data_IF_570223031667
#
_entry.id   IF_570223031667
#
_cell.length_a   1.000
_cell.length_b   1.000
_cell.length_c   1.000
_cell.angle_alpha   90.00
_cell.angle_beta   90.00
_cell.angle_gamma   90.00
#
_symmetry.space_group_name_H-M   'P 1'
#
loop_
_entity.id
_entity.type
_entity.pdbx_description
1 polymer ?
#
# COMPACT_ATOMS: atom_id res chain seq x y z
N UNK A 1 -10.30 31.26 -0.67
CA UNK A 1 -10.84 29.88 -1.27
C UNK A 1 -10.12 29.10 -0.43
N UNK A 2 -10.95 28.20 0.27
CA UNK A 2 -10.53 27.03 1.36
C UNK A 2 -10.47 25.74 0.27
N UNK A 3 -9.21 25.46 1.05
CA UNK A 3 -9.00 24.19 0.47
C UNK A 3 -8.90 23.19 1.41
N UNK A 4 -9.48 21.94 0.92
CA UNK A 4 -9.45 20.80 2.06
C UNK A 4 -7.99 19.83 1.66
N UNK A 5 -7.17 19.53 2.82
CA UNK A 5 -6.24 18.34 2.24
C UNK A 5 -6.57 17.55 3.64
N UNK A 6 -6.58 15.96 2.66
CA UNK A 6 -6.86 14.83 3.45
C UNK A 6 -5.96 14.29 3.15
N UNK A 7 -5.61 12.76 4.44
CA UNK A 7 -5.04 12.10 4.18
C UNK A 7 -4.79 10.51 4.52
N UNK A 8 -4.48 9.88 4.40
CA UNK A 8 -5.01 8.32 4.59
C UNK A 8 -3.83 7.87 5.86
N UNK A 9 -4.05 7.63 6.93
CA UNK A 9 -3.38 6.86 8.13
C UNK A 9 -3.56 5.95 8.80
N UNK A 10 -3.07 5.08 9.13
CA UNK A 10 -3.25 4.04 10.22
C UNK A 10 -3.43 4.46 11.43
N UNK A 11 -4.10 3.58 12.40
CA UNK A 11 -4.31 3.64 13.76
C UNK A 11 -3.32 4.35 14.41
N UNK A 12 -2.06 4.02 14.08
CA UNK A 12 -0.96 4.11 14.56
C UNK A 12 0.00 5.52 14.54
N UNK A 13 -0.51 6.46 13.61
CA UNK A 13 -0.60 7.40 13.09
C UNK A 13 0.19 7.47 11.83
N UNK A 14 0.74 6.35 11.56
CA UNK A 14 1.87 6.84 9.69
C UNK A 14 1.08 6.50 8.44
N UNK A 15 1.08 7.77 7.84
CA UNK A 15 0.75 8.52 6.99
C UNK A 15 0.87 7.27 5.72
N UNK A 16 -0.10 6.34 5.52
CA UNK A 16 0.04 5.36 4.18
C UNK A 16 0.26 6.18 2.54
N UNK A 17 1.43 6.30 2.73
CA UNK A 17 2.34 6.70 1.41
C UNK A 17 2.07 5.82 0.29
N UNK A 18 1.94 4.29 0.66
CA UNK A 18 1.82 3.61 -0.24
C UNK A 18 1.03 2.22 0.11
N UNK A 19 1.00 1.31 -0.78
CA UNK A 19 0.19 0.52 -1.00
C UNK A 19 0.11 -0.80 0.06
N UNK A 20 1.44 -0.57 0.87
CA UNK A 20 2.25 -2.08 1.45
C UNK A 20 1.28 -2.97 1.87
N UNK A 21 0.80 -3.96 0.88
CA UNK A 21 0.28 -4.97 1.95
C UNK A 21 1.22 -6.74 2.24
N UNK A 22 1.69 -6.79 3.60
CA UNK A 22 2.61 -7.49 4.21
C UNK A 22 1.74 -9.08 3.69
N UNK A 23 0.28 -9.07 3.49
CA UNK A 23 -0.04 -10.71 3.35
C UNK A 23 0.35 -10.80 1.92
N UNK A 24 0.07 -9.85 0.89
CA UNK A 24 0.13 -9.76 -0.13
C UNK A 24 1.26 -9.97 -0.60
N UNK A 25 2.51 -9.68 -0.22
CA UNK A 25 3.82 -9.75 -0.08
C UNK A 25 4.64 -11.08 0.21
N UNK A 26 3.85 -11.80 1.26
CA UNK A 26 4.66 -13.00 1.68
C UNK A 26 3.61 -13.85 0.78
N UNK A 27 2.29 -13.96 0.16
CA UNK A 27 1.79 -14.62 -0.49
C UNK A 27 2.69 -14.82 -2.09
N UNK A 28 3.03 -13.66 -2.60
CA UNK A 28 3.83 -13.55 -4.11
C UNK A 28 5.22 -14.00 -3.60
N UNK A 29 5.85 -13.66 -2.56
CA UNK A 29 7.55 -14.29 -2.73
C UNK A 29 7.30 -15.37 -2.30
N UNK A 30 6.03 -15.67 -1.41
CA UNK A 30 6.67 -17.76 -1.30
C UNK A 30 6.28 -18.04 -2.16
N UNK A 31 5.71 -18.32 -3.87
CA UNK A 31 5.31 -18.62 -4.65
C UNK A 31 6.48 -18.36 -5.65
N UNK A 32 7.51 -17.92 -5.37
CA UNK A 32 8.84 -17.23 -6.02
C UNK A 32 8.28 -15.94 -7.10
N UNK A 33 6.95 -15.62 -7.01
CA UNK A 33 6.77 -13.97 -7.69
C UNK A 33 7.79 -12.87 -7.45
N UNK A 34 7.58 -11.71 -8.10
CA UNK A 34 8.07 -10.79 -7.52
C UNK A 34 6.84 -9.56 -7.25
N UNK A 35 7.29 -8.87 -5.71
CA UNK A 35 6.18 -7.91 -5.22
C UNK A 35 6.93 -6.57 -5.65
N UNK A 36 6.22 -5.98 -6.58
CA UNK A 36 6.36 -4.85 -6.91
C UNK A 36 5.37 -3.47 -6.79
N UNK A 37 5.58 -2.67 -7.31
CA UNK A 37 4.67 -1.49 -7.04
C UNK A 37 3.87 -1.20 -7.99
N UNK A 38 3.85 -2.18 -9.05
CA UNK A 38 3.07 -2.04 -10.16
C UNK A 38 2.01 -3.10 -9.75
N UNK A 39 2.40 -4.47 -9.68
CA UNK A 39 2.05 -5.58 -8.96
C UNK A 39 0.71 -4.74 -7.66
N UNK A 40 1.30 -4.19 -6.95
CA UNK A 40 0.37 -3.40 -6.28
C UNK A 40 -0.87 -2.60 -6.93
N UNK A 41 -0.46 -1.71 -7.81
CA UNK A 41 -1.54 -0.32 -8.15
C UNK A 41 -2.15 -1.40 -9.31
N UNK A 42 -2.22 -2.73 -9.62
CA UNK A 42 -3.38 -3.67 -9.77
C UNK A 42 -4.30 -4.43 -9.53
N UNK A 43 -3.56 -4.32 -8.35
CA UNK A 43 -5.04 -4.84 -7.18
C UNK A 43 -5.84 -3.93 -6.10
N UNK A 44 -4.92 -3.39 -6.22
CA UNK A 44 -6.03 -1.70 -5.04
C UNK A 44 -6.05 -0.28 -6.12
#
# INVERSE_FOLDING_TARGET
>A
MNSLRLAALNIDGVLLNDTFSPVIHHFVVSRGGTYSAELERSIF
#
